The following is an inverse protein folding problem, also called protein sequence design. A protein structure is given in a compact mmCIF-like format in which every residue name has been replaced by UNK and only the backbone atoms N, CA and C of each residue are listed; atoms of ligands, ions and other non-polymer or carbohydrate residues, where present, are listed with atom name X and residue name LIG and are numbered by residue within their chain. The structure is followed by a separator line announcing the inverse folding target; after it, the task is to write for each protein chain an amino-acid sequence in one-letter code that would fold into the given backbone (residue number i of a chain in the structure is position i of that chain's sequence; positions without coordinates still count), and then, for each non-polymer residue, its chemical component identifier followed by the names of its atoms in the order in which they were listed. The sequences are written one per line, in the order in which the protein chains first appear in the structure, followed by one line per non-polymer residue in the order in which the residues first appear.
data_IF_266635535428
#
_entry.id   IF_266635535428
#
_cell.length_a   1.000
_cell.length_b   1.000
_cell.length_c   1.000
_cell.angle_alpha   90.00
_cell.angle_beta   90.00
_cell.angle_gamma   90.00
#
_symmetry.space_group_name_H-M   'P 1'
#
loop_
_entity.id
_entity.type
_entity.pdbx_description
1 polymer ?
#
# COMPACT_ATOMS: atom_id res chain seq x y z
N UNK A 1 -6.05 -24.88 -11.88
CA UNK A 1 -4.93 -23.98 -11.57
C UNK A 1 -4.58 -24.34 -10.12
N UNK A 2 -3.30 -23.34 -10.16
CA UNK A 2 -2.67 -23.37 -8.69
C UNK A 2 -3.30 -22.71 -7.64
N UNK A 3 -2.85 -22.66 -6.65
CA UNK A 3 -3.21 -21.65 -5.40
C UNK A 3 -2.49 -19.85 -5.92
N UNK A 4 -1.00 -19.96 -6.35
CA UNK A 4 -0.62 -18.57 -6.94
C UNK A 4 -1.66 -18.07 -8.26
N UNK A 5 -1.78 -18.86 -8.92
CA UNK A 5 -2.44 -18.12 -10.43
C UNK A 5 -3.65 -17.83 -10.06
N UNK A 6 -4.49 -17.83 -8.84
CA UNK A 6 -5.90 -17.52 -8.04
C UNK A 6 -5.30 -16.16 -7.70
N UNK A 7 -4.34 -16.04 -7.02
CA UNK A 7 -3.92 -14.99 -5.81
C UNK A 7 -3.84 -13.93 -7.36
N UNK A 8 -2.60 -14.18 -8.22
CA UNK A 8 -2.29 -12.75 -9.20
C UNK A 8 -3.33 -12.00 -9.97
N UNK A 9 -4.55 -13.70 -10.40
CA UNK A 9 -5.61 -12.91 -10.93
C UNK A 9 -6.56 -12.23 -10.25
N UNK A 10 -6.36 -12.65 -8.98
CA UNK A 10 -7.58 -11.79 -8.04
C UNK A 10 -6.58 -10.15 -7.56
N UNK A 11 -5.38 -9.62 -8.06
CA UNK A 11 -5.15 -8.31 -8.24
C UNK A 11 -5.50 -7.29 -9.23
N UNK A 12 -6.25 -6.07 -8.76
CA UNK A 12 -7.18 -5.46 -9.56
C UNK A 12 -6.01 -3.81 -9.24
N UNK A 13 -6.20 -2.89 -10.80
CA UNK A 13 -5.94 -1.79 -10.49
C UNK A 13 -6.93 -1.03 -9.93
N UNK A 14 -6.87 0.46 -8.84
CA UNK A 14 -7.42 1.18 -8.36
C UNK A 14 -8.70 1.39 -9.28
N UNK A 15 -10.12 1.53 -8.42
CA UNK A 15 -11.48 2.30 -9.26
C UNK A 15 -10.53 3.29 -10.67
N UNK A 16 -11.16 3.33 -12.21
CA UNK A 16 -11.06 4.76 -12.42
C UNK A 16 -11.93 5.79 -12.22
N UNK A 17 -11.83 6.35 -11.45
CA UNK A 17 -12.46 7.67 -10.43
C UNK A 17 -12.22 7.86 -9.08
N UNK A 18 -11.68 6.41 -8.47
CA UNK A 18 -11.74 6.83 -6.68
C UNK A 18 -10.07 7.81 -6.54
N UNK A 19 -9.15 8.01 -7.44
CA UNK A 19 -7.96 9.45 -7.38
C UNK A 19 -9.07 10.62 -6.97
N UNK A 20 -9.93 11.06 -8.19
CA UNK A 20 -10.76 12.39 -8.57
C UNK A 20 -11.25 12.56 -7.28
N UNK A 21 -12.30 11.72 -6.48
CA UNK A 21 -12.76 11.72 -5.70
C UNK A 21 -11.87 11.84 -4.06
N UNK A 22 -11.21 11.38 -3.97
CA UNK A 22 -9.82 11.48 -2.97
C UNK A 22 -9.16 12.39 -3.20
N UNK A 23 -8.89 12.76 -3.82
CA UNK A 23 -8.10 14.07 -4.26
C UNK A 23 -9.19 15.56 -3.80
N UNK A 24 -10.53 15.52 -4.44
CA UNK A 24 -10.92 16.61 -3.97
C UNK A 24 -11.55 16.50 -2.47
N UNK A 25 -11.85 15.31 -1.95
CA UNK A 25 -11.98 15.32 -0.42
C UNK A 25 -11.00 15.53 0.31
N UNK A 26 -9.50 15.47 0.03
CA UNK A 26 -8.01 16.37 0.72
C UNK A 26 -8.41 17.57 0.43
N UNK A 27 -8.50 17.85 -0.50
CA UNK A 27 -8.27 19.46 -0.97
C UNK A 27 -9.40 20.19 0.00
N UNK A 28 -10.61 19.75 -0.16
CA UNK A 28 -11.42 20.30 0.69
C UNK A 28 -11.53 20.36 2.28
N UNK A 29 -10.49 19.72 2.50
CA UNK A 29 -10.10 20.04 4.51
C UNK A 29 -9.80 21.30 4.76
N UNK A 30 -9.57 21.28 5.68
CA UNK A 30 -9.57 23.10 6.28
C UNK A 30 -8.06 23.40 6.47
N UNK A 31 -7.16 23.10 5.34
CA UNK A 31 -5.71 23.33 5.34
C UNK A 31 -5.58 24.31 4.13
N UNK A 32 -4.61 24.78 3.73
CA UNK A 32 -3.85 25.05 2.64
C UNK A 32 -3.93 23.72 1.38
N UNK A 33 -4.11 23.73 0.28
CA UNK A 33 -3.88 22.64 -0.58
C UNK A 33 -2.32 22.68 -0.55
N UNK A 34 -1.85 21.24 -0.64
CA UNK A 34 -0.90 20.35 -0.47
C UNK A 34 -0.10 20.75 0.95
N UNK A 35 -0.19 21.40 2.06
CA UNK A 35 0.58 21.83 2.74
C UNK A 35 0.61 20.63 3.92
N UNK A 36 0.18 19.36 3.48
CA UNK A 36 0.78 18.27 4.36
C UNK A 36 1.87 17.47 3.53
N UNK A 37 1.78 17.95 2.60
CA UNK A 37 2.87 17.19 1.53
C UNK A 37 2.24 15.61 1.77
N UNK A 38 3.64 14.92 2.18
CA UNK A 38 3.89 13.20 2.60
C UNK A 38 2.55 12.73 2.58
N UNK A 39 2.13 13.69 3.71
CA UNK A 39 0.74 12.91 4.50
C UNK A 39 0.19 13.16 3.37
N UNK A 40 -0.31 13.81 2.53
CA UNK A 40 -1.51 13.92 1.78
C UNK A 40 -1.44 12.72 0.79
N UNK A 41 -0.06 12.08 0.00
CA UNK A 41 -0.36 11.22 -0.79
C UNK A 41 -0.37 10.15 -0.03
N UNK A 42 0.16 10.09 0.77
CA UNK A 42 -0.15 8.45 1.88
C UNK A 42 -1.57 8.66 1.88
N UNK A 43 -2.35 9.85 2.40
CA UNK A 43 -3.61 9.53 2.63
C UNK A 43 -4.43 9.06 1.14
N UNK A 44 -4.20 9.55 0.01
CA UNK A 44 -4.33 9.18 -1.53
C UNK A 44 -4.14 8.38 -1.83
N UNK A 45 -2.67 7.70 -1.63
CA UNK A 45 -2.78 6.12 -1.98
C UNK A 45 -3.68 5.17 -1.45
N UNK A 46 -3.47 5.29 0.27
CA UNK A 46 -4.61 4.39 0.99
C UNK A 46 -5.64 4.36 0.46
N UNK A 47 -6.22 5.63 0.47
CA UNK A 47 -7.72 5.66 0.09
C UNK A 47 -8.39 4.56 -1.45
N UNK A 48 -7.39 5.21 -2.14
CA UNK A 48 -7.40 4.50 -3.65
C UNK A 48 -7.05 2.87 -3.67
N UNK A 49 -6.22 2.52 -2.21
CA UNK A 49 -6.13 0.61 -1.92
C UNK A 49 -7.44 0.57 -1.02
N UNK A 50 -8.20 1.20 -0.53
CA UNK A 50 -9.53 0.54 0.49
C UNK A 50 -10.56 1.57 -0.49
N UNK A 51 -10.64 1.98 -1.54
CA UNK A 51 -11.53 2.07 -2.13
C UNK A 51 -12.75 3.08 -1.26
N UNK A 52 -12.56 3.88 -0.06
CA UNK A 52 -12.84 4.20 0.91
C UNK A 52 -12.04 5.45 1.68
N UNK A 53 -11.98 6.48 2.47
CA UNK A 53 -11.49 7.09 3.30
C UNK A 53 -10.52 5.96 4.20
N UNK A 54 -9.20 6.17 4.47
CA UNK A 54 -8.65 5.42 5.13
C UNK A 54 -8.59 5.16 6.45
N UNK A 55 -8.96 3.89 6.50
CA UNK A 55 -8.69 3.87 8.04
C UNK A 55 -7.52 2.46 8.62
N UNK A 56 -6.44 2.59 9.33
CA UNK A 56 -5.60 1.33 9.88
C UNK A 56 -5.52 0.98 11.50
N UNK A 57 -6.87 0.00 11.25
CA UNK A 57 -6.96 -0.54 12.43
C UNK A 57 -6.15 -1.60 13.26
N UNK A 58 -5.31 -2.40 12.34
CA UNK A 58 -4.48 -3.54 12.43
C UNK A 58 -3.78 -3.74 11.76
N UNK A 59 -2.82 -2.90 11.64
CA UNK A 59 -1.45 -3.15 10.87
C UNK A 59 -1.15 -4.88 11.57
N UNK A 60 -0.01 -5.44 10.84
CA UNK A 60 0.71 -6.63 10.74
C UNK A 60 1.82 -6.55 9.77
N UNK A 61 2.80 -6.65 10.68
CA UNK A 61 4.13 -6.87 10.18
C UNK A 61 4.44 -8.44 10.05
N UNK A 62 4.93 -8.71 8.84
CA UNK A 62 5.08 -10.37 8.62
C UNK A 62 6.98 -10.47 8.78
N UNK A 63 7.27 -11.65 9.92
CA UNK A 63 8.74 -11.46 9.82
C UNK A 63 9.29 -12.97 8.88
N UNK A 64 10.04 -12.89 7.79
CA UNK A 64 10.31 -14.13 7.35
C UNK A 64 12.00 -14.49 7.08
N UNK A 65 11.76 -15.36 7.84
CA UNK A 65 13.45 -15.59 8.56
C UNK A 65 13.59 -17.10 8.05
N UNK A 66 14.93 -17.33 7.57
CA UNK A 66 15.15 -18.40 6.58
C UNK A 66 17.23 -18.12 6.56
N UNK A 67 17.40 -19.72 6.21
CA UNK A 67 19.19 -19.95 6.80
C UNK A 67 18.94 -19.82 4.79
N UNK A 68 20.57 -19.78 4.58
CA UNK A 68 21.04 -19.95 3.41
C UNK A 68 22.50 -20.72 3.37
N UNK A 69 22.43 -21.70 2.48
CA UNK A 69 23.00 -22.53 2.37
C UNK A 69 24.41 -22.01 1.94
N UNK A 70 24.61 -20.81 1.53
CA UNK A 70 25.85 -20.12 0.71
C UNK A 70 26.34 -19.93 1.91
N UNK A 71 26.36 -19.95 3.41
CA UNK A 71 26.87 -19.27 3.87
C UNK A 71 27.91 -20.40 4.68
N UNK A 72 28.21 -21.50 3.95
CA UNK A 72 29.50 -22.31 4.20
C UNK A 72 30.10 -21.86 3.37
N UNK A 73 29.84 -21.36 1.89
CA UNK A 73 30.89 -20.52 1.15
C UNK A 73 31.98 -19.07 1.75
N UNK A 74 31.69 -19.06 3.15
CA UNK A 74 32.33 -18.12 3.96
C UNK A 74 32.21 -16.67 3.49
N UNK A 75 31.15 -16.70 2.66
CA UNK A 75 30.76 -14.94 1.78
C UNK A 75 29.79 -13.83 2.73
N UNK A 76 29.50 -14.35 4.00
CA UNK A 76 28.56 -13.83 5.07
C UNK A 76 29.40 -13.37 5.90
N UNK A 77 29.43 -11.95 6.78
CA UNK A 77 30.13 -11.28 7.64
C UNK A 77 30.07 -11.62 8.55
#
# INVERSE_FOLDING_TARGET
MTRLSRLLDAIAPPSAGGRQEAQRHLDSLTKPPGSLGRLEEIALRLALLSGHAPAVTHPVIFTFAADHGVVAEGVSA
#
